data_IF_881197267549
#
_entry.id   IF_881197267549
#
_cell.length_a   1.000
_cell.length_b   1.000
_cell.length_c   1.000
_cell.angle_alpha   90.00
_cell.angle_beta   90.00
_cell.angle_gamma   90.00
#
_symmetry.space_group_name_H-M   'P 1'
#
loop_
_entity.id
_entity.type
_entity.pdbx_description
1 polymer ?
#
# COMPACT_ATOMS: atom_id res chain seq x y z
N UNK A 1 17.22 -11.85 -9.01
CA UNK A 1 17.68 -11.02 -7.64
C UNK A 1 17.19 -11.97 -6.55
N UNK A 2 17.93 -12.61 -5.33
CA UNK A 2 17.50 -13.26 -4.31
C UNK A 2 16.52 -12.79 -3.53
N UNK A 3 15.54 -13.76 -2.56
CA UNK A 3 14.53 -13.22 -2.18
C UNK A 3 14.63 -12.62 -1.42
N UNK A 4 15.85 -12.66 -0.44
CA UNK A 4 16.61 -12.13 0.54
C UNK A 4 16.43 -10.73 0.15
N UNK A 5 17.21 -10.44 -0.72
CA UNK A 5 17.76 -9.37 -1.32
C UNK A 5 16.85 -8.08 -1.82
N UNK A 6 15.73 -8.67 -1.72
CA UNK A 6 14.35 -8.17 -2.15
C UNK A 6 13.48 -7.64 -1.08
N UNK A 7 13.76 -8.47 0.04
CA UNK A 7 12.72 -8.75 1.43
C UNK A 7 13.73 -7.46 2.12
N UNK A 8 14.97 -7.49 1.79
CA UNK A 8 15.72 -6.64 2.55
C UNK A 8 15.18 -4.94 2.27
N UNK A 9 15.62 -5.48 0.99
CA UNK A 9 15.07 -3.70 0.25
C UNK A 9 13.69 -3.00 0.30
N UNK A 10 13.01 -3.79 0.31
CA UNK A 10 10.99 -3.83 0.96
C UNK A 10 11.29 -3.28 1.99
N UNK A 11 12.14 -3.71 3.10
CA UNK A 11 12.31 -3.44 4.63
C UNK A 11 13.06 -2.14 4.62
N UNK A 12 13.88 -1.91 4.03
CA UNK A 12 14.52 -0.80 4.09
C UNK A 12 13.68 0.69 3.56
N UNK A 13 13.42 0.44 2.46
CA UNK A 13 12.04 1.30 1.54
C UNK A 13 11.04 1.79 2.58
N UNK A 14 10.31 0.59 3.24
CA UNK A 14 9.46 0.97 4.13
C UNK A 14 10.06 1.11 5.63
N UNK A 15 11.06 1.83 5.94
CA UNK A 15 11.46 2.08 7.20
C UNK A 15 11.92 3.59 6.56
N UNK A 16 11.96 3.85 6.11
CA UNK A 16 12.27 5.09 5.11
C UNK A 16 10.76 5.72 4.97
N UNK A 17 10.27 5.34 4.38
CA UNK A 17 8.64 6.05 3.88
C UNK A 17 8.01 5.39 5.26
N UNK A 18 7.97 4.75 6.89
CA UNK A 18 7.45 5.28 7.56
C UNK A 18 8.46 6.24 8.43
N UNK A 19 9.48 6.79 8.13
CA UNK A 19 10.12 7.94 8.92
C UNK A 19 9.25 9.68 8.04
N UNK A 20 8.88 9.59 7.14
CA UNK A 20 8.13 10.79 6.32
C UNK A 20 6.76 10.97 6.82
N UNK A 21 6.15 9.83 7.82
CA UNK A 21 4.60 9.80 7.82
C UNK A 21 4.58 10.61 9.10
N UNK A 22 3.98 11.41 9.06
CA UNK A 22 2.82 12.24 9.99
C UNK A 22 3.03 11.96 11.54
N UNK A 23 4.29 11.76 12.45
CA UNK A 23 4.24 11.70 13.91
C UNK A 23 3.49 12.19 14.78
N UNK A 24 2.56 13.12 14.26
CA UNK A 24 1.30 13.89 15.47
C UNK A 24 0.26 13.43 15.64
N UNK A 25 -0.17 12.12 14.28
CA UNK A 25 -1.66 11.59 14.07
C UNK A 25 -1.85 10.10 14.23
N UNK A 26 -2.49 9.33 13.98
CA UNK A 26 -2.84 8.42 14.08
C UNK A 26 -2.80 7.76 12.39
N UNK A 27 -1.78 7.03 12.03
CA UNK A 27 -1.54 6.78 10.73
C UNK A 27 -1.49 5.30 10.16
N UNK A 28 -2.08 5.09 9.28
CA UNK A 28 -1.85 3.76 9.12
C UNK A 28 -1.42 4.04 7.41
N UNK A 29 -0.53 3.02 6.89
CA UNK A 29 0.28 3.40 5.98
C UNK A 29 0.57 1.90 5.43
N UNK A 30 1.27 1.25 3.53
CA UNK A 30 1.13 0.72 2.75
C UNK A 30 2.54 0.97 2.43
N UNK A 31 3.26 0.80 2.72
CA UNK A 31 4.50 1.03 1.96
C UNK A 31 5.06 0.16 0.92
N UNK A 32 4.48 -1.04 0.94
CA UNK A 32 4.63 -2.17 -0.29
C UNK A 32 3.84 -1.89 -1.15
N UNK A 33 2.57 -0.75 -1.08
CA UNK A 33 1.86 -0.97 -2.02
C UNK A 33 1.98 0.29 -3.21
N UNK A 34 2.81 1.50 -2.06
CA UNK A 34 3.36 2.80 -2.91
C UNK A 34 4.87 2.41 -3.54
N UNK A 35 5.39 0.81 -3.11
CA UNK A 35 6.76 0.36 -4.05
C UNK A 35 5.78 0.06 -5.24
N UNK A 36 4.42 -1.18 -5.07
CA UNK A 36 4.07 -1.67 -6.86
C UNK A 36 3.70 -0.58 -7.55
N UNK A 37 3.43 0.99 -7.06
CA UNK A 37 3.34 2.15 -8.27
C UNK A 37 4.13 2.39 -8.83
N UNK A 38 5.54 2.80 -7.73
CA UNK A 38 6.58 3.67 -8.11
C UNK A 38 7.76 3.04 -9.45
N UNK A 39 7.29 1.45 -8.46
CA UNK A 39 8.23 -0.07 -9.45
C UNK A 39 7.68 0.27 -10.91
N UNK A 40 6.23 0.56 -11.11
CA UNK A 40 5.09 0.42 -12.38
C UNK A 40 5.66 1.49 -12.56
N UNK A 41 6.00 2.96 -12.18
CA UNK A 41 6.32 3.98 -12.98
C UNK A 41 8.03 3.86 -13.46
N UNK A 42 9.06 3.14 -12.96
CA UNK A 42 9.78 3.03 -13.29
C UNK A 42 10.28 2.50 -14.34
N UNK A 43 9.34 1.50 -14.84
CA UNK A 43 9.76 0.39 -16.11
C UNK A 43 9.04 1.36 -17.19
N UNK A 44 8.44 2.63 -17.07
CA UNK A 44 7.49 3.78 -17.88
C UNK A 44 8.72 4.89 -17.88
N UNK A 45 9.43 5.04 -17.42
CA UNK A 45 10.85 5.76 -17.43
C UNK A 45 12.11 6.06 -18.02
N UNK A 46 12.68 7.16 -18.58
CA UNK A 46 14.21 6.96 -18.52
C UNK A 46 14.77 7.51 -18.11
N UNK A 47 16.40 7.99 -17.64
CA UNK A 47 17.10 8.45 -16.79
C UNK A 47 16.45 10.29 -17.59
N UNK A 48 17.04 10.88 -16.42
CA UNK A 48 17.32 10.84 -14.94
C UNK A 48 16.45 9.83 -14.25
N UNK A 49 14.99 10.09 -14.47
CA UNK A 49 13.87 9.63 -13.32
C UNK A 49 14.21 8.55 -13.25
N UNK A 50 14.71 6.99 -14.56
CA UNK A 50 14.71 5.63 -13.63
C UNK A 50 16.15 5.53 -12.92
N UNK A 51 16.88 6.32 -12.92
CA UNK A 51 18.09 5.49 -11.95
C UNK A 51 17.38 6.09 -10.65
N UNK A 52 17.02 7.02 -10.19
CA UNK A 52 16.12 7.90 -9.40
C UNK A 52 15.05 6.92 -8.35
N UNK A 53 14.41 6.66 -9.45
CA UNK A 53 13.18 5.44 -8.87
C UNK A 53 13.86 4.09 -8.54
N UNK A 54 15.05 3.59 -9.13
CA UNK A 54 16.05 2.23 -8.87
C UNK A 54 15.93 1.92 -8.01
N UNK A 55 16.82 3.48 -7.69
CA UNK A 55 17.78 3.49 -6.17
C UNK A 55 17.10 3.81 -5.17
N UNK A 56 15.89 4.65 -5.46
CA UNK A 56 14.69 4.97 -3.98
C UNK A 56 14.31 3.42 -3.71
N UNK A 57 14.06 2.69 -4.39
CA UNK A 57 13.50 1.49 -4.32
C UNK A 57 14.52 0.46 -3.85
N UNK A 58 15.14 0.78 -4.09
CA UNK A 58 16.79 -0.60 -3.93
C UNK A 58 17.11 -1.63 -4.72
N UNK A 59 16.64 -1.33 -5.97
CA UNK A 59 16.37 -2.49 -7.03
C UNK A 59 17.39 -1.99 -8.36
N UNK A 60 17.96 -3.03 -8.82
CA UNK A 60 18.78 -2.99 -9.98
C UNK A 60 18.69 -2.20 -11.43
N UNK A 61 17.44 -3.29 -11.59
CA UNK A 61 17.45 -2.70 -13.20
C UNK A 61 16.01 -3.35 -13.72
N UNK A 62 15.48 -3.24 -14.73
CA UNK A 62 13.87 -3.75 -14.88
C UNK A 62 13.37 -4.97 -14.89
N UNK A 63 14.44 -5.90 -14.95
CA UNK A 63 14.75 -7.23 -14.98
C UNK A 63 14.08 -7.94 -13.44
N UNK A 64 15.28 -6.99 -12.57
CA UNK A 64 14.72 -7.03 -10.75
C UNK A 64 13.70 -6.70 -10.94
N UNK A 65 12.88 -5.43 -11.36
CA UNK A 65 11.93 -4.82 -11.13
C UNK A 65 10.50 -6.26 -11.22
N UNK A 66 10.51 -6.81 -12.46
CA UNK A 66 9.63 -7.34 -12.85
C UNK A 66 9.77 -8.90 -12.23
N UNK A 67 10.97 -9.52 -11.73
CA UNK A 67 10.72 -10.93 -11.15
C UNK A 67 10.87 -10.46 -9.33
N UNK A 68 11.03 -9.25 -9.19
CA UNK A 68 10.25 -9.08 -7.76
C UNK A 68 9.27 -8.99 -7.34
N UNK A 69 8.80 -8.36 -8.15
CA UNK A 69 7.23 -7.55 -7.83
C UNK A 69 6.12 -8.57 -8.64
N UNK A 70 6.73 -9.21 -9.53
CA UNK A 70 6.07 -10.94 -10.01
C UNK A 70 5.90 -12.24 -8.85
N UNK A 71 6.93 -12.15 -8.10
CA UNK A 71 6.90 -13.04 -7.15
C UNK A 71 6.37 -12.75 -5.46
N UNK A 72 6.60 -11.26 -5.31
CA UNK A 72 6.09 -10.63 -4.22
C UNK A 72 4.26 -10.50 -4.79
N UNK A 73 4.00 -10.73 -5.35
CA UNK A 73 2.61 -10.09 -6.50
C UNK A 73 1.72 -11.59 -6.01
N UNK A 74 2.60 -13.00 -6.45
CA UNK A 74 2.03 -14.33 -5.91
C UNK A 74 1.79 -14.46 -4.84
N UNK A 75 2.98 -14.47 -3.65
CA UNK A 75 3.07 -14.98 -2.61
C UNK A 75 1.65 -14.17 -2.13
N UNK A 76 1.70 -12.78 -2.02
CA UNK A 76 0.10 -12.28 -1.30
C UNK A 76 -1.15 -12.74 -1.34
N UNK A 77 -1.08 -13.41 -3.09
CA UNK A 77 -2.17 -13.82 -3.27
C UNK A 77 -2.43 -15.29 -2.55
N UNK A 78 -1.27 -15.83 -2.17
CA UNK A 78 -1.44 -17.47 -1.58
C UNK A 78 -1.41 -17.14 0.01
N UNK A 79 -1.50 -16.00 0.54
CA UNK A 79 -1.70 -15.70 2.08
C UNK A 79 -3.25 -16.53 2.66
N UNK A 80 -2.93 -17.13 3.38
CA UNK A 80 -3.79 -17.94 4.19
C UNK A 80 -4.71 -17.29 5.41
N UNK A 81 -5.99 -16.74 5.62
CA UNK A 81 -6.61 -16.39 6.54
C UNK A 81 -6.65 -14.64 6.15
N UNK A 82 -6.04 -14.36 5.68
CA UNK A 82 -6.10 -13.01 4.95
C UNK A 82 -6.87 -12.30 3.81
N UNK A 83 -7.71 -11.61 4.22
CA UNK A 83 -8.34 -11.31 2.77
C UNK A 83 -7.45 -10.19 2.41
N UNK A 84 -6.30 -9.85 1.58
CA UNK A 84 -5.55 -8.82 1.00
C UNK A 84 -5.67 -8.63 -0.36
N UNK A 85 -6.48 -7.40 -0.88
CA UNK A 85 -6.55 -7.06 -2.32
C UNK A 85 -5.75 -5.59 -2.57
N UNK A 86 -5.19 -6.29 -3.36
CA UNK A 86 -4.27 -5.08 -3.84
C UNK A 86 -4.73 -4.74 -5.47
N UNK A 87 -4.92 -3.81 -5.45
CA UNK A 87 -5.50 -3.25 -7.09
C UNK A 87 -4.84 -1.72 -7.20
N UNK A 88 -3.93 -1.65 -8.83
CA UNK A 88 -2.85 -1.04 -8.66
C UNK A 88 -4.15 -0.40 -9.90
N UNK A 89 -4.01 0.94 -10.74
CA UNK A 89 -4.57 1.85 -11.59
C UNK A 89 -3.71 2.79 -12.41
N UNK A 90 -3.80 2.86 -13.62
CA UNK A 90 -3.02 4.02 -14.40
C UNK A 90 -4.41 4.34 -15.27
N UNK A 91 -4.66 5.75 -14.75
CA UNK A 91 -5.40 6.59 -15.65
C UNK A 91 -4.54 7.92 -16.23
N UNK A 92 -4.78 7.61 -17.59
CA UNK A 92 -3.99 9.01 -18.34
C UNK A 92 -4.94 9.42 -18.97
N UNK A 93 -4.57 10.95 -19.11
CA UNK A 93 -5.21 11.81 -19.96
C UNK A 93 -6.06 11.37 -21.46
N UNK A 94 -7.15 11.52 -21.58
CA UNK A 94 -7.48 11.13 -22.73
C UNK A 94 -7.19 12.14 -24.02
N UNK A 95 -7.16 11.44 -25.27
CA UNK A 95 -6.71 11.83 -26.01
C UNK A 95 -5.37 10.81 -26.93
N UNK A 96 -4.05 12.25 -27.14
CA UNK A 96 -3.06 11.13 -27.69
C UNK A 96 -2.10 10.76 -27.10
N UNK A 97 -2.31 10.70 -25.69
CA UNK A 97 -1.00 9.76 -25.35
C UNK A 97 -1.31 8.05 -24.60
N UNK A 98 -0.63 7.59 -24.67
CA UNK A 98 -0.72 5.96 -24.85
C UNK A 98 0.47 5.20 -24.14
N UNK A 99 0.30 4.36 -23.12
CA UNK A 99 1.34 3.76 -22.52
C UNK A 99 2.01 2.66 -23.79
N UNK A 100 3.39 2.33 -23.79
CA UNK A 100 3.98 1.54 -24.49
C UNK A 100 3.36 0.21 -24.60
N UNK A 101 3.51 -0.48 -25.24
CA UNK A 101 2.61 -1.93 -25.58
C UNK A 101 3.53 -2.72 -24.58
N UNK A 102 4.55 -2.93 -24.30
CA UNK A 102 5.50 -3.46 -23.21
C UNK A 102 5.28 -3.55 -21.42
N UNK A 103 4.92 -2.10 -21.13
CA UNK A 103 4.15 -1.22 -20.25
C UNK A 103 2.85 -1.81 -19.61
N UNK A 104 2.06 -1.72 -20.40
CA UNK A 104 1.14 -2.34 -20.88
C UNK A 104 0.82 -4.09 -19.84
N UNK A 105 1.59 -4.77 -20.93
CA UNK A 105 2.42 -6.16 -20.44
C UNK A 105 2.42 -6.34 -19.03
N UNK A 106 3.22 -5.15 -18.39
CA UNK A 106 4.07 -5.59 -17.36
C UNK A 106 3.31 -4.84 -16.17
N UNK A 107 2.39 -4.05 -16.48
CA UNK A 107 1.32 -3.19 -15.73
C UNK A 107 0.39 -4.74 -15.06
N UNK A 108 -0.02 -5.07 -16.47
CA UNK A 108 -1.17 -6.23 -15.75
C UNK A 108 -0.54 -7.83 -15.45
N UNK A 109 0.85 -8.35 -15.55
CA UNK A 109 1.21 -9.29 -15.39
C UNK A 109 2.21 -9.30 -13.98
N UNK A 110 2.65 -7.93 -13.83
CA UNK A 110 3.63 -8.24 -13.03
C UNK A 110 3.02 -6.81 -11.34
N UNK A 111 2.44 -6.59 -11.89
CA UNK A 111 1.46 -5.21 -10.81
C UNK A 111 0.38 -5.56 -11.08
N UNK A 112 -0.43 -6.54 -11.74
CA UNK A 112 -2.14 -6.55 -11.35
C UNK A 112 -2.59 -4.89 -11.28
N UNK A 113 -2.07 -4.24 -12.63
CA UNK A 113 -2.72 -3.25 -12.79
C UNK A 113 -3.21 -2.97 -13.99
N UNK A 114 -4.48 -2.44 -13.91
CA UNK A 114 -5.22 -2.00 -15.38
C UNK A 114 -4.91 -0.35 -15.57
N UNK A 115 -5.57 0.10 -16.74
CA UNK A 115 -5.18 1.23 -17.47
C UNK A 115 -6.86 1.99 -17.88
N UNK A 116 -6.94 2.60 -18.35
CA UNK A 116 -8.15 3.86 -18.77
C UNK A 116 -7.89 5.08 -18.77
N UNK A 117 -8.39 5.52 -19.98
CA UNK A 117 -8.35 6.79 -20.56
C UNK A 117 -9.35 7.93 -19.96
N UNK A 118 -8.77 8.87 -19.45
CA UNK A 118 -10.09 9.59 -18.60
C UNK A 118 -9.37 11.11 -19.02
N UNK A 119 -10.35 11.79 -19.33
CA UNK A 119 -10.68 13.58 -19.40
C UNK A 119 -10.28 13.97 -18.60
N UNK A 120 -9.53 14.81 -17.74
CA UNK A 120 -9.00 15.18 -16.71
C UNK A 120 -9.41 16.88 -16.36
N UNK A 121 -10.08 16.60 -17.50
CA UNK A 121 -10.26 18.85 -17.85
C UNK A 121 -11.66 18.92 -16.88
N UNK A 122 -12.26 17.34 -16.75
CA UNK A 122 -13.56 17.42 -16.16
C UNK A 122 -13.26 17.27 -14.52
N UNK A 123 -12.37 17.83 -13.58
CA UNK A 123 -12.05 17.35 -12.49
C UNK A 123 -13.50 16.58 -11.67
N UNK A 124 -14.30 17.56 -11.62
CA UNK A 124 -15.64 16.58 -10.96
C UNK A 124 -15.77 14.96 -11.73
N UNK A 125 -15.86 14.58 -12.82
CA UNK A 125 -16.29 13.51 -13.60
C UNK A 125 -14.89 12.69 -13.53
N UNK A 126 -13.57 13.20 -13.32
CA UNK A 126 -12.78 12.14 -12.95
C UNK A 126 -12.99 11.62 -11.90
N UNK A 127 -13.07 12.93 -11.10
CA UNK A 127 -12.58 12.03 -9.52
C UNK A 127 -13.97 11.14 -8.68
N UNK A 128 -14.87 11.58 -9.84
CA UNK A 128 -15.80 10.72 -9.53
C UNK A 128 -15.61 8.65 -10.02
N UNK A 129 -15.54 9.07 -11.02
CA UNK A 129 -15.01 7.60 -11.69
C UNK A 129 -13.61 7.30 -11.04
N UNK A 130 -12.47 7.90 -10.64
CA UNK A 130 -11.75 7.38 -9.87
C UNK A 130 -12.10 7.14 -8.40
N UNK A 131 -12.76 7.36 -7.88
CA UNK A 131 -13.64 7.56 -6.62
C UNK A 131 -14.22 6.12 -6.05
N UNK A 132 -15.04 6.02 -6.89
CA UNK A 132 -15.80 5.12 -7.26
C UNK A 132 -14.75 3.32 -7.30
N UNK A 133 -14.24 3.61 -8.64
CA UNK A 133 -13.28 2.30 -8.79
C UNK A 133 -12.19 2.47 -7.40
N UNK A 134 -12.04 2.70 -6.62
CA UNK A 134 -11.03 2.61 -5.29
C UNK A 134 -12.47 2.42 -4.55
N UNK A 135 -13.47 2.58 -4.23
CA UNK A 135 -14.46 2.04 -3.47
C UNK A 135 -14.77 1.02 -3.95
N UNK A 136 -15.00 0.90 -5.01
CA UNK A 136 -15.56 -0.84 -4.89
C UNK A 136 -14.24 -1.89 -4.88
N UNK A 137 -12.98 -1.23 -5.04
CA UNK A 137 -11.86 -2.26 -4.80
C UNK A 137 -11.62 -2.29 -3.24
N UNK A 138 -12.16 -1.36 -2.62
CA UNK A 138 -11.80 -1.54 -0.80
C UNK A 138 -13.11 -1.87 0.03
N UNK A 139 -14.03 -2.83 -0.86
CA UNK A 139 -15.23 -2.65 0.01
C UNK A 139 -15.99 -1.92 0.38
N UNK A 140 -15.64 -0.37 -0.23
CA UNK A 140 -16.46 1.01 0.49
C UNK A 140 -15.42 1.51 1.42
N UNK A 141 -14.46 0.99 1.92
CA UNK A 141 -14.00 1.27 3.14
C UNK A 141 -12.81 2.39 2.93
N UNK A 142 -12.56 2.92 1.67
CA UNK A 142 -11.63 3.91 1.32
C UNK A 142 -12.96 4.90 0.35
N UNK A 143 -13.37 5.81 0.67
CA UNK A 143 -14.34 7.13 -0.20
C UNK A 143 -13.18 7.85 -0.39
N UNK A 144 -13.73 8.86 -1.29
CA UNK A 144 -13.19 10.18 -1.89
C UNK A 144 -11.76 10.20 -1.67
N UNK A 145 -10.90 9.03 -2.42
CA UNK A 145 -9.69 9.50 -2.40
C UNK A 145 -8.84 10.69 -2.87
N UNK A 146 -9.38 11.33 -4.39
CA UNK A 146 -8.72 11.99 -4.94
C UNK A 146 -10.24 13.05 -4.70
N UNK A 147 -9.71 14.18 -4.54
CA UNK A 147 -10.77 15.66 -4.80
C UNK A 147 -10.76 16.35 -6.13
N UNK A 148 -11.69 16.65 -6.46
CA UNK A 148 -12.09 17.31 -8.02
C UNK A 148 -10.97 18.06 -8.21
N UNK A 149 -10.87 18.97 -7.10
CA UNK A 149 -10.10 20.07 -7.18
C UNK A 149 -8.46 19.94 -7.89
N UNK A 150 -8.22 18.25 -7.27
CA UNK A 150 -6.70 17.92 -7.72
C UNK A 150 -6.26 17.84 -9.04
N UNK A 151 -7.01 17.43 -9.65
CA UNK A 151 -7.53 17.32 -11.02
C UNK A 151 -7.97 18.15 -12.19
N UNK A 152 -7.47 18.51 -12.90
CA UNK A 152 -7.60 19.78 -14.10
C UNK A 152 -7.03 19.34 -15.53
N UNK A 153 -6.87 20.27 -16.16
CA UNK A 153 -6.47 20.38 -17.95
C UNK A 153 -5.09 19.68 -17.72
N UNK A 154 -4.15 20.34 -16.80
CA UNK A 154 -2.66 19.72 -16.92
C UNK A 154 -2.65 18.95 -16.55
N UNK A 155 -2.89 17.91 -15.65
CA UNK A 155 -3.04 16.90 -15.07
C UNK A 155 -2.98 15.79 -16.28
N UNK A 156 -1.82 15.01 -16.47
CA UNK A 156 -1.42 13.75 -17.64
C UNK A 156 -1.78 12.33 -17.14
N UNK A 157 -1.37 12.36 -15.99
CA UNK A 157 -1.24 10.99 -15.35
C UNK A 157 -1.72 10.50 -14.06
N UNK A 158 -2.88 9.61 -13.33
CA UNK A 158 -2.75 9.60 -11.86
C UNK A 158 -2.79 7.81 -11.74
N UNK A 159 -1.64 8.19 -10.87
CA UNK A 159 -1.58 6.36 -10.44
C UNK A 159 -2.50 6.41 -9.25
N UNK A 160 -2.76 5.50 -9.37
CA UNK A 160 -3.90 4.89 -8.32
C UNK A 160 -3.50 3.39 -7.06
N UNK A 161 -2.94 3.43 -6.27
CA UNK A 161 -3.14 2.50 -5.67
C UNK A 161 -4.48 2.46 -4.54
N UNK A 162 -4.87 1.25 -4.44
CA UNK A 162 -5.77 0.74 -3.69
C UNK A 162 -5.60 -0.78 -2.28
N UNK A 163 -5.66 -0.34 -1.36
CA UNK A 163 -5.20 -1.85 -0.39
C UNK A 163 -6.47 -2.33 0.23
N UNK A 164 -6.97 -3.16 0.37
CA UNK A 164 -7.17 -3.98 1.75
C UNK A 164 -7.06 -4.60 2.31
N UNK A 165 -6.86 -4.64 3.38
CA UNK A 165 -6.47 -5.35 4.72
C UNK A 165 -7.32 -6.13 5.55
N UNK A 166 -7.93 -7.18 5.48
CA UNK A 166 -8.94 -7.76 7.16
C UNK A 166 -8.45 -9.15 7.12
N UNK A 167 -7.52 -9.20 7.85
CA UNK A 167 -7.22 -10.44 8.43
C UNK A 167 -7.96 -11.14 9.91
N UNK A 168 -8.41 -12.27 9.66
CA UNK A 168 -9.20 -13.43 10.53
C UNK A 168 -7.56 -13.63 11.62
N UNK A 169 -7.72 -13.39 13.02
CA UNK A 169 -7.34 -14.05 13.88
C UNK A 169 -6.92 -15.39 14.08
N UNK A 170 -5.85 -16.28 14.29
CA UNK A 170 -5.74 -17.37 14.37
C UNK A 170 -6.59 -17.96 15.42
N UNK A 171 -5.92 -17.38 16.68
CA UNK A 171 -6.98 -17.21 17.92
C UNK A 171 -7.83 -15.78 17.95
N UNK A 172 -8.72 -16.09 17.71
CA UNK A 172 -10.30 -15.18 18.45
C UNK A 172 -10.47 -14.37 19.39
N UNK A 173 -10.38 -13.48 19.89
CA UNK A 173 -10.63 -13.28 20.95
C UNK A 173 -12.23 -12.99 21.27
N UNK A 174 -13.06 -13.60 22.14
CA UNK A 174 -14.41 -13.65 22.73
C UNK A 174 -14.87 -12.47 22.86
N UNK A 175 -15.94 -12.07 22.18
CA UNK A 175 -16.02 -10.65 22.38
C UNK A 175 -17.00 -10.38 23.73
N UNK A 176 -17.34 -11.17 24.34
CA UNK A 176 -17.83 -11.32 26.04
C UNK A 176 -16.65 -10.79 26.73
N UNK A 177 -14.89 -11.06 26.41
CA UNK A 177 -14.40 -10.83 27.34
C UNK A 177 -13.68 -9.06 26.63
N UNK A 178 -14.68 -8.62 25.74
CA UNK A 178 -14.11 -7.03 25.89
C UNK A 178 -14.84 -5.95 26.61
N UNK A 179 -14.06 -5.42 27.14
CA UNK A 179 -14.51 -4.73 28.46
C UNK A 179 -13.72 -3.21 28.04
N UNK A 180 -14.62 -2.11 28.36
CA UNK A 180 -13.56 -0.98 28.66
C UNK A 180 -12.82 -0.67 29.72
N UNK A 181 -11.67 -0.42 28.93
CA UNK A 181 -10.35 -0.12 29.67
C UNK A 181 -9.82 1.31 29.74
N UNK A 182 -8.95 1.87 30.24
CA UNK A 182 -8.14 3.13 30.28
C UNK A 182 -6.82 2.82 29.36
N UNK A 183 -6.48 3.55 28.80
CA UNK A 183 -5.64 3.63 27.28
C UNK A 183 -4.82 4.94 27.51
N UNK A 184 -3.73 4.91 27.79
CA UNK A 184 -2.98 6.52 27.77
C UNK A 184 -2.83 6.87 26.75
N UNK A 185 -3.20 8.21 26.05
CA UNK A 185 -2.83 8.74 24.49
C UNK A 185 -1.06 9.56 24.52
N UNK A 186 -1.43 9.85 26.13
CA UNK A 186 -0.29 10.76 26.20
C UNK A 186 -0.49 10.93 27.90
N UNK A 187 0.83 11.78 28.28
CA UNK A 187 1.55 11.71 30.46
C UNK A 187 0.05 12.56 30.51
N UNK A 188 -0.92 13.18 29.97
CA UNK A 188 -1.98 13.86 30.77
C UNK A 188 -3.61 13.53 30.74
N UNK A 189 -3.42 12.52 29.27
CA UNK A 189 -4.75 12.36 28.63
C UNK A 189 -4.75 10.50 29.07
N UNK A 190 -5.84 11.09 29.58
CA UNK A 190 -6.38 9.22 29.25
C UNK A 190 -8.04 9.10 29.26
N UNK A 191 -8.42 7.74 27.86
CA UNK A 191 -9.56 7.81 27.46
C UNK A 191 -9.78 5.95 27.83
N UNK A 192 -11.22 6.00 27.98
CA UNK A 192 -11.72 4.56 27.96
C UNK A 192 -11.83 4.07 26.19
N UNK A 193 -11.23 2.86 26.42
CA UNK A 193 -11.16 1.66 24.79
C UNK A 193 -11.67 0.28 25.27
N UNK A 194 -12.45 0.34 24.07
CA UNK A 194 -13.16 -1.51 24.32
C UNK A 194 -11.41 -2.31 24.34
N UNK A 195 -11.01 -2.46 25.06
CA UNK A 195 -10.45 -3.52 25.20
C UNK A 195 -9.93 -4.72 25.11
N UNK A 196 -9.47 -5.55 23.45
CA UNK A 196 -10.13 -7.15 24.00
C UNK A 196 -9.15 -8.19 25.10
N UNK A 197 -9.24 -8.95 25.32
CA UNK A 197 -8.46 -9.86 26.16
C UNK A 197 -8.69 -11.40 25.55
N UNK A 198 -7.15 -12.00 26.05
CA UNK A 198 -7.28 -12.93 25.16
C UNK A 198 -5.92 -13.98 26.01
N UNK A 199 -6.26 -15.00 26.53
CA UNK A 199 -5.24 -16.04 27.09
C UNK A 199 -4.43 -17.03 26.50
N UNK A 200 -3.30 -17.00 25.91
CA UNK A 200 -2.86 -17.97 25.09
C UNK A 200 -1.20 -18.10 25.19
N UNK A 201 -0.52 -18.55 24.53
CA UNK A 201 0.52 -18.98 23.93
C UNK A 201 1.40 -18.16 22.78
N UNK A 202 1.47 -17.15 22.97
CA UNK A 202 2.44 -16.11 21.68
C UNK A 202 3.72 -16.28 21.61
N UNK A 203 4.26 -15.94 20.60
CA UNK A 203 5.69 -15.52 20.51
C UNK A 203 5.77 -13.85 20.99
N UNK A 204 6.85 -14.26 22.25
CA UNK A 204 7.40 -13.07 22.58
C UNK A 204 8.71 -12.62 22.34
N UNK A 205 9.03 -11.22 22.73
CA UNK A 205 10.34 -10.89 22.63
C UNK A 205 10.45 -9.47 23.17
N UNK A 206 11.74 -9.19 23.59
CA UNK A 206 11.87 -7.96 24.09
C UNK A 206 13.04 -7.08 23.69
N UNK A 207 12.78 -5.87 23.29
CA UNK A 207 14.31 -4.98 22.44
C UNK A 207 14.71 -4.17 24.07
N UNK A 208 15.83 -4.79 24.72
CA UNK A 208 15.84 -3.19 25.65
C UNK A 208 16.40 -1.91 25.07
N UNK A 209 17.34 -2.06 23.70
CA UNK A 209 17.68 -1.13 23.18
C UNK A 209 16.86 -0.18 22.51
N UNK A 210 15.55 -0.15 22.26
CA UNK A 210 14.66 0.25 21.70
C UNK A 210 13.42 0.37 22.52
N UNK A 211 13.40 -0.11 23.81
CA UNK A 211 12.54 0.12 24.91
C UNK A 211 10.96 -0.60 24.62
N UNK A 212 11.19 -1.81 23.75
CA UNK A 212 9.92 -2.06 23.69
C UNK A 212 9.89 -3.77 23.77
N UNK A 213 8.34 -4.18 23.86
CA UNK A 213 7.61 -5.60 23.81
C UNK A 213 6.93 -5.37 22.53
N UNK A 214 7.18 -7.04 22.16
CA UNK A 214 6.45 -7.52 20.73
C UNK A 214 5.80 -8.88 20.64
N UNK A 215 4.61 -8.96 20.53
CA UNK A 215 4.09 -10.26 21.14
C UNK A 215 3.25 -10.24 19.47
N UNK A 216 3.32 -11.74 18.96
CA UNK A 216 3.07 -12.36 17.65
C UNK A 216 2.05 -13.47 17.71
N UNK A 217 0.99 -13.96 17.19
CA UNK A 217 0.06 -15.00 16.90
C UNK A 217 1.10 -16.14 16.14
N UNK A 218 1.45 -17.03 16.49
CA UNK A 218 1.95 -17.99 15.72
C UNK A 218 1.27 -18.27 14.63
#
# INVERSE_FOLDING_TARGET
MSDKVVTSAIAQFSARFCNELDKSTSVVSSPLSAEFVLALLALGTTDPAHEELLTSLGITNDDAVRSSFSAVSSNLRSVKGVTLNVANKVYLMDGNYDLNEQLKEDAVKVFDASFEKVDFSNGAAAAELINKWVESKTNEKIKDLISSDSLNSDSRLVLVNALYFKGTWKKQFDPANTLDQPFNVDTEKTVMVPMMYLEDNFIYGESQELGVQNNKQR
#
